data_IF_004434851991
#
_entry.id   IF_004434851991
#
_cell.length_a   1.000
_cell.length_b   1.000
_cell.length_c   1.000
_cell.angle_alpha   90.00
_cell.angle_beta   90.00
_cell.angle_gamma   90.00
#
_symmetry.space_group_name_H-M   'P 1'
#
loop_
_entity.id
_entity.type
_entity.pdbx_description
1 polymer ?
#
# COMPACT_ATOMS: atom_id res chain seq x y z
N UNK A 1 17.06 -0.53 9.80
CA UNK A 1 17.44 0.84 9.02
C UNK A 1 18.91 0.82 8.80
N UNK A 2 19.88 1.21 9.52
CA UNK A 2 21.12 1.35 9.80
C UNK A 2 21.96 0.17 8.83
N UNK A 3 21.56 -1.17 9.22
CA UNK A 3 21.85 -2.10 7.93
C UNK A 3 21.78 -1.77 6.59
N UNK A 4 20.64 -1.09 6.22
CA UNK A 4 20.22 -0.82 5.03
C UNK A 4 21.45 0.14 4.35
N UNK A 5 21.23 1.35 5.18
CA UNK A 5 22.11 2.18 4.77
C UNK A 5 23.68 1.99 4.68
N UNK A 6 23.96 0.57 5.49
CA UNK A 6 25.35 0.22 5.10
C UNK A 6 26.22 0.12 3.90
N UNK A 7 24.89 -0.87 3.37
CA UNK A 7 24.86 -1.32 1.98
C UNK A 7 24.33 -0.69 0.53
N UNK A 8 23.16 0.54 1.35
CA UNK A 8 22.72 1.37 0.28
C UNK A 8 22.78 2.30 0.67
N UNK A 9 23.56 3.22 0.53
CA UNK A 9 23.80 4.40 0.90
C UNK A 9 22.94 5.99 0.98
N UNK A 10 22.20 5.66 -0.64
CA UNK A 10 21.16 6.39 -0.87
C UNK A 10 19.88 5.64 -0.42
N UNK A 11 19.61 4.44 0.41
CA UNK A 11 18.36 4.04 0.44
C UNK A 11 17.89 4.98 2.04
N UNK A 12 16.64 4.96 2.05
CA UNK A 12 15.40 5.64 2.78
C UNK A 12 14.70 4.98 3.05
N UNK A 13 13.64 4.76 3.90
CA UNK A 13 12.46 4.52 4.44
C UNK A 13 11.38 5.30 3.73
N UNK A 14 10.48 4.18 2.85
CA UNK A 14 9.27 5.30 2.22
C UNK A 14 8.25 6.23 2.90
N UNK A 15 7.95 7.18 2.88
CA UNK A 15 6.64 8.02 3.42
C UNK A 15 5.30 7.47 3.36
N UNK A 16 4.37 7.83 3.57
CA UNK A 16 3.14 7.08 3.08
C UNK A 16 2.63 7.34 1.88
N UNK A 17 2.53 8.40 1.67
CA UNK A 17 2.47 8.59 0.07
C UNK A 17 3.37 7.62 -1.10
N UNK A 18 4.52 7.45 -0.74
CA UNK A 18 5.53 6.87 -1.43
C UNK A 18 4.77 5.37 -1.21
N UNK A 19 4.32 5.31 -0.22
CA UNK A 19 4.15 3.45 0.00
C UNK A 19 2.57 3.36 -0.71
N UNK A 20 1.86 4.02 -0.46
CA UNK A 20 0.64 4.49 -1.65
C UNK A 20 1.15 4.03 -3.32
N UNK A 21 2.22 4.93 -3.36
CA UNK A 21 2.04 5.32 -5.05
C UNK A 21 3.10 3.49 -5.19
N UNK A 22 4.19 2.87 -4.20
CA UNK A 22 4.20 1.60 -4.80
C UNK A 22 3.27 0.72 -4.68
N UNK A 23 2.23 0.58 -3.86
CA UNK A 23 1.05 -0.03 -4.25
C UNK A 23 0.04 0.00 -5.54
N UNK A 24 0.33 1.27 -6.08
CA UNK A 24 -0.21 1.63 -6.60
C UNK A 24 0.07 0.72 -7.87
N UNK A 25 1.63 1.01 -8.28
CA UNK A 25 2.69 0.35 -9.32
C UNK A 25 2.68 -1.24 -8.71
N UNK A 26 2.89 -1.46 -7.81
CA UNK A 26 2.56 -3.17 -7.50
C UNK A 26 1.04 -3.46 -8.22
N UNK A 27 0.12 -3.44 -7.68
CA UNK A 27 -1.13 -3.56 -8.37
C UNK A 27 -1.58 -3.45 -9.78
N UNK A 28 -0.68 -2.42 -10.44
CA UNK A 28 -0.66 -2.21 -11.64
C UNK A 28 -0.41 -3.12 -12.43
N UNK A 29 1.00 -3.88 -12.21
CA UNK A 29 1.79 -4.36 -12.71
C UNK A 29 1.84 -5.82 -12.77
N UNK A 30 0.53 -6.26 -11.54
CA UNK A 30 -0.47 -7.78 -12.08
C UNK A 30 -1.35 -8.03 -12.74
N UNK A 31 -1.09 -8.97 -13.35
CA UNK A 31 -2.41 -9.25 -14.11
C UNK A 31 -2.83 -11.08 -13.76
N UNK A 32 -3.26 -11.39 -12.58
CA UNK A 32 -3.77 -12.68 -12.07
C UNK A 32 -5.36 -12.14 -12.01
N UNK A 33 -5.37 -13.68 -12.25
CA UNK A 33 -7.15 -14.62 -11.93
C UNK A 33 -6.84 -15.13 -11.15
N UNK A 34 -8.22 -14.70 -10.01
CA UNK A 34 -8.90 -16.07 -9.46
C UNK A 34 -7.86 -16.18 -7.80
N UNK A 35 -7.19 -14.59 -7.75
CA UNK A 35 -6.14 -14.24 -6.83
C UNK A 35 -6.99 -13.63 -5.83
N UNK A 36 -6.72 -14.02 -4.38
CA UNK A 36 -7.28 -13.08 -3.09
C UNK A 36 -6.34 -12.13 -2.89
N UNK A 37 -6.58 -10.61 -2.68
CA UNK A 37 -5.64 -10.08 -2.31
C UNK A 37 -5.73 -9.59 -0.88
N UNK A 38 -4.96 -9.45 -0.13
CA UNK A 38 -4.96 -8.44 1.22
C UNK A 38 -4.18 -7.88 1.48
N UNK A 39 -4.18 -6.02 1.91
CA UNK A 39 -3.13 -5.82 2.56
C UNK A 39 -3.89 -5.38 4.14
N UNK A 40 -4.45 -5.74 4.82
CA UNK A 40 -5.26 -5.60 6.04
C UNK A 40 -4.22 -5.51 7.22
N UNK A 41 -2.50 -5.93 7.13
CA UNK A 41 -2.28 -6.65 7.98
C UNK A 41 -2.21 -5.23 9.08
N UNK A 42 -1.86 -4.80 10.91
CA UNK A 42 -1.71 -3.82 11.00
C UNK A 42 -0.38 -3.17 10.70
N UNK A 43 0.80 -3.34 10.04
CA UNK A 43 1.17 -2.73 10.00
C UNK A 43 1.07 -1.63 7.98
N UNK A 44 0.03 -2.14 7.79
CA UNK A 44 -0.76 -1.37 6.52
C UNK A 44 -1.29 -0.35 6.83
N UNK A 45 -1.11 1.08 6.55
CA UNK A 45 -2.12 2.22 6.51
C UNK A 45 -3.16 2.29 5.74
N UNK A 46 -3.61 1.66 4.75
CA UNK A 46 -4.68 1.69 3.93
C UNK A 46 -4.90 -0.13 4.00
N UNK A 47 -6.06 -0.45 4.24
CA UNK A 47 -6.73 -1.24 4.18
C UNK A 47 -7.40 -1.57 2.86
N UNK A 48 -6.63 -2.95 1.94
CA UNK A 48 -7.26 -3.23 0.77
C UNK A 48 -7.08 -4.74 0.65
N UNK A 49 -8.90 -4.89 0.65
CA UNK A 49 -9.50 -6.63 0.59
C UNK A 49 -9.81 -6.82 -1.25
N UNK A 50 -9.56 -8.05 -1.41
CA UNK A 50 -10.34 -7.92 -2.84
C UNK A 50 -9.78 -9.23 -3.57
N UNK A 51 -10.38 -9.14 -4.49
CA UNK A 51 -10.12 -10.28 -5.97
C UNK A 51 -9.50 -9.53 -7.37
N UNK A 52 -8.38 -10.03 -6.82
CA UNK A 52 -7.08 -8.99 -7.97
C UNK A 52 -7.84 -8.81 -9.64
N UNK A 53 -8.04 -10.47 -9.67
CA UNK A 53 -9.36 -10.19 -11.81
C UNK A 53 -9.99 -9.45 -11.57
N UNK A 54 -10.68 -9.90 -10.83
CA UNK A 54 -12.48 -9.38 -11.00
C UNK A 54 -12.78 -7.56 -10.35
N UNK A 55 -11.49 -7.47 -9.58
CA UNK A 55 -11.84 -5.87 -8.73
C UNK A 55 -10.32 -5.52 -8.95
N UNK A 56 -9.77 -5.46 -9.51
CA UNK A 56 -8.31 -4.89 -9.50
C UNK A 56 -8.33 -3.18 -9.79
N UNK A 57 -9.12 -2.95 -10.97
CA UNK A 57 -9.89 -1.69 -11.23
C UNK A 57 -10.77 -0.90 -9.95
N UNK A 58 -11.55 -1.34 -9.11
CA UNK A 58 -11.40 -0.84 -7.51
C UNK A 58 -10.15 -0.77 -6.96
N UNK A 59 -9.85 -1.87 -6.44
CA UNK A 59 -8.37 -1.50 -5.86
C UNK A 59 -7.49 -0.44 -6.64
N UNK A 60 -7.55 0.09 -7.63
CA UNK A 60 -6.56 1.01 -7.94
C UNK A 60 -6.67 1.78 -7.85
N UNK A 61 -8.38 2.24 -7.73
CA UNK A 61 -9.16 3.42 -7.57
C UNK A 61 -9.10 3.82 -5.96
N UNK A 62 -9.21 3.09 -4.61
CA UNK A 62 -9.28 3.31 -4.18
C UNK A 62 -7.45 3.85 -3.21
N UNK A 63 -6.55 3.27 -3.92
CA UNK A 63 -5.19 3.58 -3.97
C UNK A 63 -5.00 4.73 -4.46
N UNK A 64 -5.47 5.06 -5.83
CA UNK A 64 -5.35 6.64 -5.97
C UNK A 64 -6.59 7.30 -5.22
N UNK A 65 -7.16 6.83 -4.78
CA UNK A 65 -8.33 8.04 -3.88
C UNK A 65 -7.14 8.22 -2.64
N UNK A 66 -6.74 7.46 -1.73
CA UNK A 66 -5.76 7.59 -0.90
C UNK A 66 -4.60 8.59 -1.24
N UNK A 67 -3.85 8.74 -2.21
CA UNK A 67 -2.70 9.62 -2.84
C UNK A 67 -3.52 10.93 -2.85
N UNK A 68 -4.40 11.04 -3.48
CA UNK A 68 -5.39 12.44 -4.11
C UNK A 68 -5.75 12.91 -2.76
N UNK A 69 -6.34 12.36 -1.83
CA UNK A 69 -7.09 12.72 -0.63
C UNK A 69 -6.66 11.92 0.27
N UNK A 70 -5.60 12.05 1.34
CA UNK A 70 -5.43 10.98 2.28
C UNK A 70 -6.02 10.90 3.39
N UNK A 71 -6.55 12.53 3.72
CA UNK A 71 -7.57 12.85 4.79
C UNK A 71 -8.79 12.12 4.71
N UNK A 72 -9.42 11.98 3.58
CA UNK A 72 -10.69 11.49 3.43
C UNK A 72 -10.50 9.72 3.36
N UNK A 73 -9.86 9.25 2.66
CA UNK A 73 -9.10 7.92 3.24
C UNK A 73 -9.23 7.21 4.36
N UNK A 74 -10.01 6.72 4.78
CA UNK A 74 -9.97 5.80 6.45
C UNK A 74 -8.75 5.27 6.65
N UNK A 75 -7.32 6.11 6.59
CA UNK A 75 -6.05 5.04 7.02
C UNK A 75 -5.80 5.01 8.66
N UNK A 76 -5.57 4.07 8.54
CA UNK A 76 -5.26 3.04 10.04
C UNK A 76 -4.37 4.76 10.92
N UNK A 77 -4.66 5.10 11.76
CA UNK A 77 -4.02 5.86 12.71
C UNK A 77 -2.84 5.19 13.49
N UNK A 78 -1.86 6.05 13.71
CA UNK A 78 -0.67 5.48 13.63
C UNK A 78 -0.51 4.09 15.46
N UNK A 79 -1.07 4.78 16.20
CA UNK A 79 -1.23 3.79 17.23
C UNK A 79 -1.74 2.74 17.47
N UNK A 80 -3.06 2.54 15.89
CA UNK A 80 -3.30 1.10 15.54
C UNK A 80 -2.44 0.02 14.65
N UNK A 81 -1.31 0.88 14.47
CA UNK A 81 -0.39 0.01 13.21
C UNK A 81 0.41 -0.31 14.37
N UNK A 82 0.66 -0.94 15.58
CA UNK A 82 1.65 -1.91 16.10
C UNK A 82 0.56 -3.01 17.26
N UNK A 83 1.63 -3.72 17.27
CA UNK A 83 1.02 -4.87 18.55
C UNK A 83 1.77 -3.78 19.93
#
# INVERSE_FOLDING_TARGET
>A
EERFRQHYPEWEPLNQQALFAEMQQFLQALELQRTVFRSDHASNWLVLKGVLGAEKQRLLQEVAQAIAQPEAARLRPEWQRGL
#
